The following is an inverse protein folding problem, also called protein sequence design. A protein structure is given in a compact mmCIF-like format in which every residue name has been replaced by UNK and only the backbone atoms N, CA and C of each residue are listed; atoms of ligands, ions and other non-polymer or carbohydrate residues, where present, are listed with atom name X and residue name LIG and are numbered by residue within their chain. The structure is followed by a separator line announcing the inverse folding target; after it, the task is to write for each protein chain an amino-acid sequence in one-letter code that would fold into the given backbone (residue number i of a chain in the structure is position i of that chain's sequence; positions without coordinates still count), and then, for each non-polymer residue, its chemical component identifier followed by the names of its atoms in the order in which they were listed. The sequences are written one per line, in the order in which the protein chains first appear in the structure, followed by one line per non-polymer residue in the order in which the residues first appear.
data_IF_350069148159
#
_entry.id   IF_350069148159
#
_cell.length_a   1.000
_cell.length_b   1.000
_cell.length_c   1.000
_cell.angle_alpha   90.00
_cell.angle_beta   90.00
_cell.angle_gamma   90.00
#
_symmetry.space_group_name_H-M   'P 1'
#
loop_
_entity.id
_entity.type
_entity.pdbx_description
1 polymer ?
#
# COMPACT_ATOMS: atom_id res chain seq x y z
N UNK A 1 -23.91 36.84 -26.74
CA UNK A 1 -25.26 37.49 -25.59
C UNK A 1 -24.59 36.33 -24.18
N UNK A 2 -24.37 36.57 -23.05
CA UNK A 2 -23.99 35.77 -21.59
C UNK A 2 -24.80 36.99 -21.08
N UNK A 3 -25.48 35.79 -19.88
CA UNK A 3 -26.14 36.26 -18.96
C UNK A 3 -25.50 37.13 -17.80
N UNK A 4 -25.93 37.74 -17.01
CA UNK A 4 -25.03 38.32 -15.75
C UNK A 4 -24.91 36.81 -14.81
N UNK A 5 -25.20 35.59 -14.73
CA UNK A 5 -24.87 34.82 -14.20
C UNK A 5 -24.64 33.52 -15.22
N UNK A 6 -24.08 33.61 -16.09
CA UNK A 6 -23.48 32.78 -17.21
C UNK A 6 -22.08 32.35 -16.65
N UNK A 7 -22.22 31.09 -16.49
CA UNK A 7 -20.53 30.54 -16.32
C UNK A 7 -19.54 30.54 -17.50
N UNK A 8 -18.48 31.72 -17.04
CA UNK A 8 -17.60 31.28 -18.21
C UNK A 8 -16.75 30.32 -18.09
N UNK A 9 -16.24 30.15 -19.65
CA UNK A 9 -15.59 28.91 -20.11
C UNK A 9 -13.73 29.28 -19.76
N UNK A 10 -12.70 28.57 -19.09
CA UNK A 10 -11.48 28.57 -18.98
C UNK A 10 -11.35 29.99 -20.08
N UNK A 11 -10.72 29.43 -21.02
CA UNK A 11 -10.79 29.93 -22.32
C UNK A 11 -10.83 31.39 -22.68
N UNK A 12 -12.15 31.78 -22.65
CA UNK A 12 -12.81 33.05 -22.57
C UNK A 12 -12.71 33.99 -21.46
N UNK A 13 -12.31 33.32 -19.84
CA UNK A 13 -11.95 34.06 -18.99
C UNK A 13 -10.39 34.74 -19.09
N UNK A 14 -9.80 33.56 -19.00
CA UNK A 14 -8.24 33.73 -19.19
C UNK A 14 -8.47 35.25 -21.06
N UNK A 15 -9.06 35.26 -21.60
CA UNK A 15 -8.92 36.38 -22.66
C UNK A 15 -9.15 37.61 -22.22
N UNK A 16 -10.31 37.45 -21.29
CA UNK A 16 -11.19 38.84 -20.75
C UNK A 16 -10.07 39.47 -19.43
N UNK A 17 -8.98 37.91 -18.86
CA UNK A 17 -8.14 38.70 -17.95
C UNK A 17 -7.23 39.53 -18.69
N UNK A 18 -6.46 38.92 -19.77
CA UNK A 18 -5.36 39.75 -20.74
C UNK A 18 -6.19 41.08 -20.98
N UNK A 19 -7.47 41.17 -21.25
CA UNK A 19 -7.26 42.22 -21.68
C UNK A 19 -7.55 43.47 -20.57
N UNK A 20 -8.02 43.06 -19.41
CA UNK A 20 -8.11 43.76 -18.05
C UNK A 20 -6.52 44.31 -17.85
N UNK A 21 -5.76 43.49 -17.91
CA UNK A 21 -4.17 43.21 -17.31
C UNK A 21 -4.08 42.61 -15.39
N UNK A 22 -5.03 41.46 -16.20
CA UNK A 22 -4.65 40.48 -14.84
C UNK A 22 -4.90 39.01 -15.02
N UNK A 23 -3.35 38.79 -14.24
CA UNK A 23 -3.09 38.02 -13.91
C UNK A 23 -3.52 36.78 -13.60
N UNK A 24 -4.63 35.82 -14.52
CA UNK A 24 -5.36 34.68 -13.40
C UNK A 24 -4.61 33.28 -13.54
N UNK A 25 -4.51 33.00 -12.20
CA UNK A 25 -4.27 31.43 -12.34
C UNK A 25 -5.31 30.32 -11.94
N UNK A 26 -5.59 29.81 -12.45
CA UNK A 26 -6.63 28.74 -12.35
C UNK A 26 -6.07 27.72 -11.88
N UNK A 27 -6.81 27.70 -10.32
CA UNK A 27 -7.03 26.93 -9.59
C UNK A 27 -7.52 26.17 -10.22
N UNK A 28 -7.39 24.38 -10.41
CA UNK A 28 -8.29 23.73 -10.78
C UNK A 28 -8.78 23.64 -9.49
N UNK A 29 -10.07 22.88 -9.06
CA UNK A 29 -10.97 22.91 -8.05
C UNK A 29 -10.29 21.63 -6.98
N UNK A 30 -9.47 22.02 -5.83
CA UNK A 30 -9.22 21.11 -5.07
C UNK A 30 -10.36 20.31 -4.78
N UNK A 31 -10.14 18.79 -4.77
CA UNK A 31 -11.07 17.74 -4.81
C UNK A 31 -11.39 18.30 -3.20
N UNK A 32 -12.39 17.92 -2.40
CA UNK A 32 -12.57 17.32 -0.87
C UNK A 32 -12.05 16.47 -0.32
N UNK A 33 -10.99 15.45 -1.32
CA UNK A 33 -10.26 14.85 -0.94
C UNK A 33 -8.83 14.97 -0.65
N UNK A 34 -8.14 15.84 -2.01
CA UNK A 34 -6.77 16.77 -1.79
C UNK A 34 -7.01 17.53 -0.34
N UNK A 35 -8.21 18.18 -0.29
CA UNK A 35 -8.78 19.00 1.19
C UNK A 35 -8.50 17.59 2.36
N UNK A 36 -8.46 16.64 2.21
CA UNK A 36 -8.63 15.56 3.26
C UNK A 36 -7.59 15.03 3.68
N UNK A 37 -6.97 14.84 2.16
CA UNK A 37 -5.54 14.25 2.32
C UNK A 37 -4.29 15.18 3.20
N UNK A 38 -4.60 16.41 2.56
CA UNK A 38 -3.88 17.88 2.89
C UNK A 38 -4.34 18.10 4.96
N UNK A 39 -5.18 17.62 5.33
CA UNK A 39 -5.94 18.05 6.47
C UNK A 39 -4.97 16.94 7.47
N UNK A 40 -5.31 16.04 6.55
CA UNK A 40 -4.76 14.47 7.32
C UNK A 40 -3.26 14.49 7.64
N UNK A 41 -2.49 14.32 6.33
CA UNK A 41 -1.13 15.25 6.06
C UNK A 41 -0.54 15.78 6.20
N UNK A 42 -0.99 17.05 6.37
CA UNK A 42 -0.58 18.33 6.72
C UNK A 42 -0.93 18.94 7.72
N UNK A 43 -1.61 17.85 8.80
CA UNK A 43 -1.80 18.09 10.28
C UNK A 43 -0.19 17.81 10.90
N UNK A 44 0.71 18.98 10.99
CA UNK A 44 2.10 18.51 12.00
C UNK A 44 1.82 18.02 13.18
N UNK A 45 1.52 16.98 12.83
CA UNK A 45 1.73 16.00 14.66
C UNK A 45 2.99 16.94 15.47
N UNK A 46 2.47 17.47 16.82
CA UNK A 46 3.61 17.28 17.51
C UNK A 46 4.47 16.39 17.41
N UNK A 47 5.92 16.58 17.94
CA UNK A 47 6.90 15.52 17.71
C UNK A 47 7.04 14.90 18.98
N UNK A 48 6.10 15.41 20.14
CA UNK A 48 6.13 14.42 21.23
C UNK A 48 4.78 13.39 20.98
N UNK A 49 4.40 13.36 20.16
CA UNK A 49 2.92 13.13 20.25
C UNK A 49 3.44 11.46 18.73
N UNK A 50 4.47 11.80 18.21
CA UNK A 50 5.00 10.46 17.00
C UNK A 50 5.65 9.40 18.01
N UNK A 51 5.38 8.14 17.46
CA UNK A 51 5.89 7.44 18.34
C UNK A 51 6.65 6.82 16.94
N UNK A 52 7.55 5.35 17.08
CA UNK A 52 7.88 4.70 16.15
C UNK A 52 7.05 3.74 16.04
N UNK A 53 6.96 3.22 14.67
CA UNK A 53 5.40 2.32 13.73
C UNK A 53 6.50 1.00 13.60
N UNK A 54 5.56 0.02 13.33
CA UNK A 54 5.81 -0.95 12.94
C UNK A 54 6.72 -0.63 11.22
N UNK A 55 7.47 -1.12 10.66
CA UNK A 55 7.36 -1.12 8.84
C UNK A 55 6.51 -2.01 8.43
N UNK A 56 5.61 -1.43 7.45
CA UNK A 56 4.73 -2.36 6.11
C UNK A 56 5.94 -2.34 4.93
N UNK A 57 6.08 -3.86 4.66
CA UNK A 57 6.80 -4.32 3.58
C UNK A 57 6.13 -5.03 2.79
N UNK A 58 6.46 -4.65 1.57
CA UNK A 58 5.33 -5.48 0.63
C UNK A 58 7.12 -6.44 -0.10
N UNK A 59 6.15 -7.35 -0.87
CA UNK A 59 7.01 -8.58 -1.84
C UNK A 59 6.47 -8.26 -3.07
N UNK A 60 7.90 -7.66 -3.93
CA UNK A 60 7.86 -7.77 -4.95
C UNK A 60 8.76 -8.90 -5.89
N UNK A 61 8.82 -8.71 -7.54
CA UNK A 61 9.64 -9.75 -8.04
C UNK A 61 8.91 -10.69 -8.90
N UNK A 62 9.70 -11.40 -10.25
CA UNK A 62 9.32 -12.12 -10.94
C UNK A 62 8.02 -13.39 -10.83
N UNK A 63 7.43 -13.64 -11.55
CA UNK A 63 6.87 -15.18 -10.87
C UNK A 63 7.45 -16.09 -10.39
N UNK A 64 6.89 -16.91 -9.99
CA UNK A 64 7.87 -18.08 -9.75
C UNK A 64 9.18 -18.12 -9.03
N UNK A 65 9.67 -16.64 -8.63
CA UNK A 65 10.67 -16.17 -7.81
C UNK A 65 10.30 -16.62 -6.27
N UNK A 66 8.91 -16.93 -6.25
CA UNK A 66 9.24 -17.56 -4.55
C UNK A 66 8.49 -16.83 -3.61
N UNK A 67 7.72 -15.40 -4.20
CA UNK A 67 7.41 -14.47 -3.13
C UNK A 67 6.61 -14.65 -2.05
N UNK A 68 5.72 -15.31 -2.71
CA UNK A 68 4.56 -15.66 -1.49
C UNK A 68 4.90 -17.17 -0.68
N UNK A 69 5.67 -18.30 -1.16
CA UNK A 69 6.31 -19.23 -0.54
C UNK A 69 7.42 -18.73 0.74
N UNK A 70 8.29 -17.29 0.63
CA UNK A 70 8.87 -16.72 1.72
C UNK A 70 8.32 -16.19 2.49
N UNK A 71 6.73 -15.47 2.12
CA UNK A 71 5.91 -14.61 2.88
C UNK A 71 5.50 -16.21 3.86
N UNK A 72 4.71 -17.11 3.46
CA UNK A 72 4.29 -18.44 3.92
C UNK A 72 5.56 -18.42 4.81
N UNK A 73 6.85 -18.87 5.03
CA UNK A 73 7.58 -19.52 5.61
C UNK A 73 7.74 -18.30 6.70
N UNK A 74 7.76 -16.99 6.36
CA UNK A 74 7.74 -15.84 7.54
C UNK A 74 6.74 -16.32 8.50
N UNK A 75 5.72 -16.50 8.05
CA UNK A 75 4.37 -16.43 8.89
C UNK A 75 3.56 -17.66 9.41
N UNK A 76 4.35 -18.63 8.95
CA UNK A 76 4.10 -20.24 9.43
C UNK A 76 2.87 -20.48 9.02
N UNK A 77 2.44 -20.47 7.87
CA UNK A 77 1.38 -20.80 7.20
C UNK A 77 1.55 -21.32 5.45
N UNK A 78 0.78 -22.06 5.02
CA UNK A 78 0.85 -22.72 3.93
C UNK A 78 -0.63 -22.22 3.10
N UNK A 79 -0.48 -21.23 2.52
CA UNK A 79 -1.05 -20.67 1.45
C UNK A 79 -1.06 -21.07 0.22
N UNK A 80 0.14 -21.12 -0.45
CA UNK A 80 0.08 -21.45 -1.50
C UNK A 80 -0.07 -23.13 -2.11
N UNK A 81 -0.28 -23.85 -1.05
CA UNK A 81 -0.78 -24.97 -1.37
C UNK A 81 -2.77 -24.77 -1.89
N UNK A 82 -3.11 -24.01 -0.75
CA UNK A 82 -4.60 -24.04 -0.97
C UNK A 82 -5.05 -22.95 -2.68
N UNK A 83 -4.12 -21.91 -3.04
CA UNK A 83 -4.58 -21.26 -4.01
C UNK A 83 -4.75 -21.82 -5.32
N UNK A 84 -5.76 -21.53 -6.11
CA UNK A 84 -6.29 -22.03 -7.46
C UNK A 84 -5.03 -21.50 -8.31
N UNK A 85 -4.60 -22.88 -9.29
CA UNK A 85 -2.89 -22.78 -9.97
C UNK A 85 -1.84 -22.53 -9.30
N UNK A 86 -1.74 -22.46 -8.18
CA UNK A 86 -0.38 -22.40 -7.44
C UNK A 86 0.21 -20.93 -7.29
N UNK A 87 -0.57 -19.80 -7.42
CA UNK A 87 -0.15 -18.32 -7.59
C UNK A 87 -1.15 -17.74 -6.83
N UNK A 88 -0.58 -16.17 -6.50
CA UNK A 88 -1.08 -15.37 -5.43
C UNK A 88 -2.46 -14.82 -6.86
N UNK A 89 -2.80 -14.33 -6.18
CA UNK A 89 -4.10 -13.70 -7.17
C UNK A 89 -4.77 -12.52 -6.47
N UNK A 90 -4.80 -12.49 -5.09
CA UNK A 90 -4.87 -11.54 -4.39
C UNK A 90 -4.84 -10.81 -3.48
N UNK A 91 -4.62 -9.56 -3.33
CA UNK A 91 -3.81 -8.78 -2.16
C UNK A 91 -3.92 -9.27 -0.96
N UNK A 92 -3.06 -9.45 -0.07
CA UNK A 92 -3.14 -9.87 1.22
C UNK A 92 -2.20 -9.25 2.24
N UNK A 93 -2.50 -9.18 3.64
CA UNK A 93 -1.90 -8.65 4.76
C UNK A 93 -1.96 -8.90 5.80
N UNK A 94 -0.61 -9.05 6.79
CA UNK A 94 -0.87 -9.63 7.68
C UNK A 94 0.31 -9.01 8.59
N UNK A 95 0.31 -9.31 9.95
CA UNK A 95 1.25 -8.36 10.84
C UNK A 95 1.71 -9.44 11.32
N UNK A 96 3.23 -9.95 12.17
CA UNK A 96 4.06 -11.06 12.79
C UNK A 96 4.70 -9.98 13.61
N UNK A 97 4.91 -10.66 14.85
CA UNK A 97 5.89 -9.89 15.86
C UNK A 97 7.18 -10.84 15.57
N UNK A 98 7.93 -10.49 15.75
CA UNK A 98 9.75 -10.94 15.90
C UNK A 98 10.74 -9.81 16.65
N UNK A 99 11.01 -10.67 18.51
CA UNK A 99 11.45 -10.23 18.86
C UNK A 99 10.93 -8.97 19.87
N UNK A 100 9.69 -9.34 20.02
CA UNK A 100 8.83 -8.04 20.64
C UNK A 100 8.62 -6.71 19.33
N UNK A 101 9.20 -6.73 18.03
CA UNK A 101 9.16 -5.66 17.05
C UNK A 101 7.59 -6.21 16.47
N UNK A 102 6.89 -5.62 15.88
CA UNK A 102 6.08 -5.83 15.04
C UNK A 102 6.55 -5.69 13.99
N UNK A 103 6.08 -6.21 12.45
CA UNK A 103 6.31 -6.44 10.91
C UNK A 103 5.20 -6.53 10.28
N UNK A 104 4.63 -5.72 9.59
CA UNK A 104 3.13 -5.65 8.53
C UNK A 104 3.75 -6.39 7.08
N UNK A 105 3.47 -7.13 6.02
CA UNK A 105 3.68 -7.85 5.22
C UNK A 105 2.24 -7.63 4.50
N UNK A 106 2.74 -7.19 3.35
CA UNK A 106 1.46 -6.76 2.17
C UNK A 106 1.63 -7.65 1.03
N UNK A 107 1.19 -8.50 0.46
CA UNK A 107 1.39 -9.47 -0.34
C UNK A 107 1.18 -8.99 -1.69
N UNK A 108 1.54 -9.00 -2.82
CA UNK A 108 1.00 -8.63 -3.98
C UNK A 108 1.06 -9.67 -5.39
N UNK A 109 0.41 -9.64 -6.00
CA UNK A 109 0.56 -10.70 -7.32
C UNK A 109 1.19 -10.27 -7.78
N UNK A 110 2.44 -10.96 -8.70
CA UNK A 110 3.54 -11.42 -9.48
C UNK A 110 2.81 -10.93 -11.08
N UNK A 111 1.94 -11.54 -11.28
CA UNK A 111 1.81 -11.69 -13.11
C UNK A 111 1.44 -10.23 -13.41
N UNK A 112 1.94 -10.10 -14.99
CA UNK A 112 1.84 -8.80 -15.92
C UNK A 112 0.53 -8.08 -15.75
N UNK A 113 -0.62 -9.17 -16.07
CA UNK A 113 -1.97 -8.74 -15.53
C UNK A 113 -2.59 -7.87 -14.35
N UNK A 114 -1.72 -7.49 -13.37
CA UNK A 114 -1.68 -7.23 -12.23
C UNK A 114 -1.01 -6.43 -11.65
N UNK A 115 -0.06 -5.07 -12.53
CA UNK A 115 0.62 -4.39 -12.36
C UNK A 115 0.03 -2.96 -11.54
N UNK A 116 -1.08 -2.60 -11.88
CA UNK A 116 -2.40 -1.70 -10.93
C UNK A 116 -1.47 -2.27 -9.19
N UNK A 117 -2.17 -3.65 -9.17
CA UNK A 117 -1.71 -3.99 -7.87
C UNK A 117 -0.64 -4.11 -7.23
N UNK A 118 0.39 -4.08 -8.16
CA UNK A 118 2.09 -3.85 -7.79
C UNK A 118 2.05 -2.39 -6.87
N UNK A 119 1.74 -1.61 -8.18
CA UNK A 119 1.69 0.18 -7.59
C UNK A 119 1.41 0.26 -6.56
N UNK A 120 0.35 -0.24 -6.48
CA UNK A 120 -0.79 -0.22 -4.82
C UNK A 120 0.16 -0.65 -3.80
N UNK A 121 0.69 -1.59 -3.76
CA UNK A 121 1.90 -2.40 -2.84
C UNK A 121 2.17 -1.74 -2.40
N UNK A 122 3.54 -0.80 -4.00
CA UNK A 122 4.48 0.06 -3.45
C UNK A 122 4.52 1.22 -3.11
N UNK A 123 2.80 2.04 -3.25
CA UNK A 123 2.67 2.96 -2.15
C UNK A 123 2.14 3.17 -0.72
N UNK A 124 2.24 1.77 -0.38
CA UNK A 124 1.32 1.68 0.53
C UNK A 124 2.59 1.09 1.80
N UNK A 125 3.82 0.72 1.29
CA UNK A 125 5.00 0.05 1.94
C UNK A 125 5.49 0.98 2.28
N UNK A 126 6.53 0.99 2.93
CA UNK A 126 7.50 1.88 3.43
C UNK A 126 9.05 0.83 2.94
N UNK A 127 8.96 -0.31 3.05
CA UNK A 127 10.02 -1.32 2.02
C UNK A 127 9.50 -2.46 1.61
N UNK A 128 10.45 -2.32 0.05
CA UNK A 128 10.14 -3.00 -0.79
C UNK A 128 10.97 -4.47 -0.70
N UNK A 129 10.67 -5.50 -0.47
CA UNK A 129 11.26 -6.60 -1.06
C UNK A 129 11.34 -7.46 -2.14
N UNK A 130 12.61 -7.12 -2.84
CA UNK A 130 13.01 -7.54 -4.17
C UNK A 130 12.89 -8.90 -4.59
N UNK A 131 12.48 -9.97 -4.33
CA UNK A 131 12.97 -11.29 -4.85
C UNK A 131 13.14 -11.54 -5.68
N UNK A 132 14.57 -12.12 -5.96
CA UNK A 132 15.19 -12.33 -7.02
C UNK A 132 15.88 -14.04 -6.99
N UNK A 133 15.09 -15.29 -7.74
CA UNK A 133 15.38 -16.41 -7.88
C UNK A 133 16.98 -16.55 -8.39
N UNK A 134 17.52 -17.00 -7.70
CA UNK A 134 19.23 -17.28 -7.89
C UNK A 134 19.80 -18.03 -9.18
N UNK A 135 18.71 -19.33 -9.62
CA UNK A 135 18.95 -19.94 -10.69
C UNK A 135 18.01 -18.96 -12.27
N UNK A 136 17.49 -18.35 -11.80
CA UNK A 136 16.75 -17.54 -13.34
C UNK A 136 17.63 -16.12 -13.04
N UNK A 137 17.94 -15.29 -11.96
CA UNK A 137 18.37 -13.93 -12.10
C UNK A 137 17.43 -12.52 -12.95
N UNK A 138 17.93 -11.73 -12.83
CA UNK A 138 16.55 -10.72 -13.10
C UNK A 138 16.10 -11.04 -14.33
N UNK A 139 14.76 -10.17 -14.13
CA UNK A 139 13.75 -11.14 -15.56
C UNK A 139 12.80 -9.41 -15.47
N UNK A 140 12.02 -8.97 -16.57
CA UNK A 140 11.63 -8.35 -17.13
C UNK A 140 10.46 -7.70 -15.66
N UNK A 141 9.97 -8.32 -15.56
CA UNK A 141 8.38 -7.80 -14.12
C UNK A 141 9.61 -7.78 -12.59
N UNK A 142 10.70 -7.91 -12.21
CA UNK A 142 11.88 -7.30 -11.55
C UNK A 142 11.89 -6.35 -11.97
N UNK A 143 12.57 -5.97 -13.13
CA UNK A 143 12.42 -4.36 -13.84
C UNK A 143 11.42 -3.58 -13.54
N UNK A 144 10.32 -4.09 -13.86
CA UNK A 144 8.84 -3.27 -13.49
C UNK A 144 8.90 -3.42 -11.87
N UNK A 145 9.31 -3.88 -11.24
CA UNK A 145 9.29 -3.73 -10.05
C UNK A 145 9.88 -2.81 -9.18
N UNK A 146 11.14 -2.89 -9.83
CA UNK A 146 12.35 -2.03 -9.33
C UNK A 146 11.76 -0.84 -9.93
N UNK A 147 11.47 -0.82 -11.25
CA UNK A 147 10.48 0.89 -11.62
C UNK A 147 9.37 1.76 -10.67
N UNK A 148 8.39 0.37 -9.88
CA UNK A 148 7.60 0.92 -9.44
C UNK A 148 7.78 1.04 -7.33
N UNK A 149 8.78 0.79 -7.56
CA UNK A 149 9.33 0.78 -6.21
C UNK A 149 10.46 2.25 -6.30
N UNK A 150 10.99 2.67 -7.01
CA UNK A 150 11.41 3.99 -7.28
C UNK A 150 10.49 5.45 -7.27
N UNK A 151 9.31 4.82 -8.58
CA UNK A 151 8.45 6.03 -8.51
C UNK A 151 7.73 5.82 -7.42
N UNK A 152 7.92 5.40 -6.02
CA UNK A 152 7.32 5.59 -4.82
C UNK A 152 8.13 5.83 -3.74
N UNK A 153 9.33 5.77 -4.28
CA UNK A 153 10.56 6.66 -3.36
C UNK A 153 10.67 5.77 -2.40
N UNK A 154 10.06 3.75 -2.74
CA UNK A 154 10.09 3.13 -1.25
C UNK A 154 11.88 2.52 -1.16
N UNK A 155 12.67 2.38 0.10
CA UNK A 155 14.04 1.44 -0.41
C UNK A 155 13.32 0.03 -0.46
N UNK A 156 14.44 -0.31 -1.40
CA UNK A 156 14.78 -1.49 -1.71
C UNK A 156 15.76 -2.26 -0.96
N UNK A 157 15.54 -3.96 -0.19
CA UNK A 157 15.61 -4.54 0.28
C UNK A 157 15.98 -6.12 -0.95
N UNK A 158 17.17 -6.72 -1.25
CA UNK A 158 16.65 -7.92 -2.53
C UNK A 158 17.11 -8.70 -1.56
N UNK A 159 15.91 -10.00 -1.84
CA UNK A 159 15.84 -11.16 -1.48
C UNK A 159 16.54 -12.00 -2.36
N UNK A 160 17.53 -12.65 -2.58
CA UNK A 160 18.64 -13.66 -3.51
C UNK A 160 17.62 -15.09 -3.29
N UNK A 161 16.62 -15.15 -3.64
CA UNK A 161 15.90 -17.11 -3.02
C UNK A 161 16.57 -17.91 -3.82
N UNK A 162 16.13 -18.97 -3.82
CA UNK A 162 16.49 -20.35 -3.98
C UNK A 162 17.91 -20.98 -4.09
N UNK A 163 18.63 -20.32 -3.12
CA UNK A 163 19.72 -20.39 -2.91
C UNK A 163 20.39 -21.87 -2.52
N UNK A 164 19.44 -22.69 -2.19
CA UNK A 164 19.48 -24.08 -2.25
C UNK A 164 19.68 -24.96 -3.43
N UNK A 165 19.61 -24.21 -4.50
CA UNK A 165 19.59 -25.23 -5.59
C UNK A 165 21.02 -25.23 -6.13
N UNK A 166 21.85 -26.07 -6.79
CA UNK A 166 22.73 -26.63 -7.31
C UNK A 166 23.44 -25.54 -8.56
N UNK A 167 24.29 -25.02 -8.89
CA UNK A 167 25.08 -24.32 -9.70
C UNK A 167 24.54 -22.85 -9.39
N UNK A 168 24.29 -22.53 -8.41
CA UNK A 168 24.01 -20.60 -8.03
C UNK A 168 25.20 -20.01 -8.50
N UNK A 169 25.31 -19.37 -9.15
CA UNK A 169 26.35 -18.08 -9.12
C UNK A 169 25.77 -16.61 -8.94
N UNK A 170 26.19 -16.03 -7.49
CA UNK A 170 25.88 -14.89 -7.39
C UNK A 170 26.26 -13.88 -7.72
N UNK A 171 27.79 -14.23 -8.55
CA UNK A 171 28.18 -12.59 -9.20
C UNK A 171 27.45 -12.08 -10.05
N UNK A 172 26.98 -13.33 -11.19
CA UNK A 172 25.98 -12.93 -12.31
C UNK A 172 24.54 -12.22 -11.97
N UNK A 173 24.09 -12.35 -10.33
CA UNK A 173 22.99 -11.82 -9.88
C UNK A 173 23.92 -10.33 -9.63
N UNK A 174 24.51 -10.26 -8.61
CA UNK A 174 25.08 -9.08 -8.45
C UNK A 174 25.20 -7.82 -9.57
N UNK A 175 26.13 -8.65 -10.72
CA UNK A 175 25.85 -7.81 -11.95
C UNK A 175 24.85 -7.59 -12.64
N UNK A 176 23.68 -8.56 -12.59
CA UNK A 176 22.53 -7.76 -13.17
C UNK A 176 22.08 -6.80 -12.71
N UNK A 177 21.68 -6.86 -10.75
CA UNK A 177 21.50 -6.09 -10.02
C UNK A 177 22.04 -4.52 -10.00
N UNK A 178 23.34 -4.55 -10.08
CA UNK A 178 23.95 -3.73 -10.35
C UNK A 178 23.63 -2.80 -11.84
N UNK A 179 23.58 -3.72 -12.89
CA UNK A 179 23.17 -3.03 -14.20
C UNK A 179 21.72 -2.54 -14.06
N UNK A 180 20.75 -2.71 -13.24
CA UNK A 180 19.50 -2.42 -12.97
C UNK A 180 19.96 -1.15 -12.19
N UNK A 181 20.89 -0.30 -11.40
CA UNK A 181 21.04 0.49 -10.80
C UNK A 181 20.90 0.16 -8.92
N UNK A 182 20.65 -0.95 -9.17
CA UNK A 182 20.47 -1.86 -7.61
C UNK A 182 22.13 -2.10 -7.10
N UNK A 183 22.77 -1.51 -6.67
CA UNK A 183 24.48 -1.90 -6.41
C UNK A 183 24.21 -2.37 -4.78
N UNK A 184 24.42 -3.74 -4.74
CA UNK A 184 25.03 -4.33 -3.55
C UNK A 184 26.13 -4.32 -2.33
N UNK A 185 25.25 -4.08 -1.31
CA UNK A 185 26.43 -3.26 -0.34
C UNK A 185 28.13 -4.31 -0.41
N UNK A 186 27.91 -5.79 -0.37
CA UNK A 186 29.44 -6.24 -0.61
C UNK A 186 30.13 -5.73 -1.60
N UNK A 187 29.42 -4.79 -2.90
CA UNK A 187 30.41 -3.91 -4.05
C UNK A 187 30.56 -2.64 -3.71
N UNK A 188 30.02 -2.05 -2.42
CA UNK A 188 30.33 -0.49 -1.45
C UNK A 188 29.12 -0.17 -1.88
N UNK A 189 27.94 -0.56 -2.38
CA UNK A 189 26.47 0.00 -2.93
C UNK A 189 25.91 0.21 -1.30
N UNK A 190 24.17 0.62 -1.56
CA UNK A 190 23.53 0.45 -0.85
C UNK A 190 22.24 -0.39 -0.41
N UNK A 191 22.20 -1.15 -1.53
CA UNK A 191 21.33 -1.98 -1.84
C UNK A 191 21.91 -3.23 -0.46
N UNK A 192 21.13 -3.78 0.13
CA UNK A 192 20.89 -4.78 1.26
C UNK A 192 21.06 -6.07 0.18
N UNK A 193 21.42 -7.23 0.28
CA UNK A 193 20.86 -8.54 -0.65
C UNK A 193 21.48 -9.39 0.20
N UNK A 194 20.25 -10.04 0.82
CA UNK A 194 20.30 -11.35 1.66
C UNK A 194 19.61 -12.57 0.68
N UNK A 195 20.13 -13.97 1.38
CA UNK A 195 20.66 -15.13 0.45
C UNK A 195 19.31 -15.43 1.45
N UNK A 196 18.51 -16.15 0.57
CA UNK A 196 17.19 -16.83 1.13
C UNK A 196 16.80 -18.06 0.41
N UNK A 197 16.14 -19.14 0.93
CA UNK A 197 15.85 -20.36 0.61
C UNK A 197 14.33 -20.29 0.83
N UNK A 198 13.53 -20.22 0.17
CA UNK A 198 11.74 -20.64 1.58
C UNK A 198 11.09 -21.36 1.48
N UNK A 199 12.22 -22.84 0.45
CA UNK A 199 11.69 -24.36 0.96
C UNK A 199 12.89 -24.92 2.58
N UNK A 200 13.86 -24.21 2.37
CA UNK A 200 14.51 -24.63 3.96
C UNK A 200 14.33 -23.75 5.18
N UNK A 201 14.09 -22.59 4.55
CA UNK A 201 13.81 -21.12 5.70
C UNK A 201 14.93 -20.51 5.91
N UNK A 202 16.38 -20.79 5.08
CA UNK A 202 17.92 -20.61 5.03
C UNK A 202 17.45 -18.53 4.83
N UNK A 203 18.31 -18.06 6.15
CA UNK A 203 18.40 -16.44 5.51
C UNK A 203 17.13 -16.14 5.71
N UNK A 204 16.03 -16.51 6.28
CA UNK A 204 14.78 -15.98 6.28
C UNK A 204 14.85 -14.76 7.89
N UNK A 205 15.26 -15.42 9.11
CA UNK A 205 15.91 -14.49 9.87
C UNK A 205 16.68 -13.65 10.20
N UNK A 206 17.23 -13.41 8.91
CA UNK A 206 18.50 -12.14 8.58
C UNK A 206 18.11 -11.56 7.87
N UNK A 207 16.95 -12.01 7.01
CA UNK A 207 16.33 -10.91 6.33
C UNK A 207 15.15 -10.28 7.12
N UNK A 208 14.55 -10.56 8.18
CA UNK A 208 13.40 -9.83 9.14
C UNK A 208 14.61 -9.08 9.89
N UNK A 209 15.60 -9.54 9.85
CA UNK A 209 16.80 -8.52 11.03
C UNK A 209 16.92 -7.58 9.93
N UNK A 210 17.79 -7.71 8.59
CA UNK A 210 17.92 -6.51 8.04
C UNK A 210 16.64 -5.31 7.86
N UNK A 211 15.75 -6.53 7.73
CA UNK A 211 14.01 -5.32 7.32
C UNK A 211 14.20 -4.15 8.45
N UNK A 212 14.04 -4.83 9.75
CA UNK A 212 14.02 -4.35 11.24
C UNK A 212 15.23 -2.69 10.90
N UNK A 213 16.52 -3.42 10.38
CA UNK A 213 17.55 -3.23 10.53
C UNK A 213 17.09 -1.44 9.92
N UNK A 214 16.58 -1.91 8.26
CA UNK A 214 16.40 -0.91 7.62
C UNK A 214 15.17 0.39 8.11
N UNK A 215 14.80 -0.31 8.62
CA UNK A 215 13.12 0.71 8.91
C UNK A 215 13.43 1.37 10.42
N UNK A 216 14.76 0.87 10.87
CA UNK A 216 15.03 2.01 11.77
C UNK A 216 16.10 2.79 11.78
N UNK A 217 17.08 2.76 10.50
CA UNK A 217 17.46 3.77 9.83
C UNK A 217 16.20 4.84 8.73
N UNK A 218 15.43 4.37 8.36
CA UNK A 218 14.24 5.62 8.37
C UNK A 218 13.09 6.37 8.90
N UNK A 219 13.43 6.13 10.58
CA UNK A 219 12.98 6.59 11.61
C UNK A 219 11.34 6.39 11.49
N UNK A 220 11.07 5.59 10.99
CA UNK A 220 9.59 5.07 10.87
C UNK A 220 8.68 6.19 12.02
N UNK A 221 7.75 6.99 11.87
CA UNK A 221 7.13 7.44 12.61
C UNK A 221 5.25 7.64 12.47
N UNK A 222 4.46 7.36 13.64
CA UNK A 222 2.85 7.71 13.41
C UNK A 222 2.78 8.30 14.54
N UNK A 223 1.83 8.91 14.30
CA UNK A 223 1.14 9.49 15.62
C UNK A 223 -0.37 8.79 16.03
N UNK A 224 -0.43 8.19 16.89
CA UNK A 224 -1.72 6.81 17.47
C UNK A 224 -3.10 7.84 17.88
N UNK A 225 -2.56 8.85 18.52
CA UNK A 225 -3.84 9.41 19.18
C UNK A 225 -4.54 10.53 18.07
N UNK A 226 -4.29 10.52 16.96
CA UNK A 226 -5.21 10.79 16.12
C UNK A 226 -6.13 10.06 15.50
N UNK A 227 -7.21 10.96 14.87
CA UNK A 227 -8.25 10.16 13.87
C UNK A 227 -7.57 9.24 13.11
N UNK A 228 -8.08 7.77 12.32
CA UNK A 228 -7.37 7.19 11.53
C UNK A 228 -7.04 7.50 10.12
N UNK A 229 -6.38 6.79 9.69
CA UNK A 229 -6.63 7.31 7.96
C UNK A 229 -5.52 6.18 7.34
N UNK A 230 -5.53 5.91 6.10
CA UNK A 230 -5.11 4.66 5.81
C UNK A 230 -5.51 4.11 4.43
N UNK A 231 -5.27 3.19 3.74
CA UNK A 231 -5.40 2.81 2.79
C UNK A 231 -6.51 1.33 2.36
N UNK A 232 -7.49 1.21 1.49
CA UNK A 232 -8.00 0.25 1.47
C UNK A 232 -7.55 -0.84 0.26
N UNK A 233 -6.98 -2.18 1.33
CA UNK A 233 -6.35 -3.24 -0.05
C UNK A 233 -7.12 -3.75 -0.65
N UNK A 234 -7.94 -4.41 -0.39
CA UNK A 234 -9.37 -5.16 -1.02
C UNK A 234 -10.76 -5.21 -0.08
N UNK A 235 -11.40 -4.92 -1.27
CA UNK A 235 -13.00 -5.10 -0.42
C UNK A 235 -14.00 -5.81 -1.48
N UNK A 236 -14.66 -6.97 -0.08
CA UNK A 236 -15.79 -7.62 -1.32
C UNK A 236 -17.02 -7.94 -0.53
N UNK A 237 -17.87 -8.35 -1.29
CA UNK A 237 -19.30 -8.00 -0.84
C UNK A 237 -19.49 -9.83 0.07
N UNK A 238 -19.85 -9.98 1.11
CA UNK A 238 -19.50 -11.80 1.55
C UNK A 238 -21.19 -11.73 2.29
N UNK A 239 -21.32 -12.89 1.95
CA UNK A 239 -22.84 -13.28 2.14
C UNK A 239 -23.27 -13.52 3.60
N UNK A 240 -24.02 -13.20 4.34
CA UNK A 240 -24.19 -13.05 5.86
C UNK A 240 -23.13 -11.81 6.10
N UNK A 241 -22.12 -11.28 6.22
CA UNK A 241 -21.48 -10.45 6.55
C UNK A 241 -21.64 -8.77 6.15
N UNK A 242 -22.28 -9.06 4.92
CA UNK A 242 -22.20 -7.77 4.42
C UNK A 242 -20.88 -7.17 3.72
N UNK A 243 -20.63 -6.18 2.98
CA UNK A 243 -19.32 -5.35 3.02
C UNK A 243 -18.23 -5.93 3.65
N UNK A 244 -17.33 -6.74 3.56
CA UNK A 244 -15.82 -6.99 4.19
C UNK A 244 -15.10 -6.50 3.57
N UNK A 245 -14.38 -5.53 3.85
CA UNK A 245 -13.07 -4.65 3.39
C UNK A 245 -12.07 -5.14 4.40
N UNK A 246 -10.76 -5.16 3.55
CA UNK A 246 -9.05 -5.49 3.98
C UNK A 246 -8.75 -3.85 4.14
N UNK A 247 -8.34 -3.30 5.23
CA UNK A 247 -7.54 -2.06 5.46
C UNK A 247 -6.51 -2.22 6.27
N UNK A 248 -5.31 -1.15 5.64
CA UNK A 248 -4.37 -1.19 6.07
C UNK A 248 -4.22 0.63 6.86
N UNK A 249 -4.06 0.30 8.45
CA UNK A 249 -4.11 1.87 8.69
C UNK A 249 -2.34 2.53 8.70
N UNK A 250 -2.20 3.72 8.29
CA UNK A 250 -1.51 4.54 8.31
C UNK A 250 -0.52 5.35 9.44
N UNK A 251 -1.73 6.09 9.46
CA UNK A 251 -1.50 6.78 11.04
C UNK A 251 -3.07 6.83 11.83
N UNK A 252 -2.94 7.30 12.90
CA UNK A 252 -4.15 7.34 13.95
C UNK A 252 -4.05 5.93 14.66
N UNK A 253 -5.28 5.93 15.26
CA UNK A 253 -6.26 4.43 15.85
C UNK A 253 -7.52 4.20 15.11
N UNK A 254 -7.82 3.46 14.34
CA UNK A 254 -8.97 2.72 13.79
C UNK A 254 -9.77 2.31 15.18
N UNK A 255 -11.24 2.59 15.45
CA UNK A 255 -11.85 2.10 16.50
C UNK A 255 -13.05 1.36 15.85
N UNK A 256 -13.81 0.23 16.52
CA UNK A 256 -14.81 -0.73 16.48
C UNK A 256 -15.97 1.21 17.00
N UNK A 257 -16.79 1.30 15.75
CA UNK A 257 -17.98 2.42 16.32
C UNK A 257 -17.51 3.48 15.16
N UNK A 258 -16.04 3.72 14.83
CA UNK A 258 -15.78 4.79 14.28
C UNK A 258 -16.82 4.99 12.65
N UNK A 259 -16.34 6.46 12.42
CA UNK A 259 -17.51 7.15 11.42
C UNK A 259 -16.35 6.92 10.18
N UNK A 260 -16.52 6.07 9.13
CA UNK A 260 -15.47 6.03 7.82
C UNK A 260 -16.18 6.58 6.52
N UNK A 261 -15.15 6.98 6.09
CA UNK A 261 -15.45 7.35 4.58
C UNK A 261 -14.29 6.78 3.75
N UNK A 262 -14.76 6.10 2.57
CA UNK A 262 -13.06 5.33 1.73
C UNK A 262 -13.77 4.83 0.26
N UNK A 263 -13.44 6.04 -0.40
CA UNK A 263 -13.81 6.80 -1.71
C UNK A 263 -14.99 6.84 -1.66
N UNK A 264 -15.89 6.07 -2.95
CA UNK A 264 -17.41 6.52 -2.72
C UNK A 264 -18.27 6.22 -1.61
N UNK A 265 -17.44 4.80 -0.94
CA UNK A 265 -18.43 4.11 0.04
C UNK A 265 -17.93 4.62 1.53
N UNK A 266 -18.77 4.81 2.26
CA UNK A 266 -19.07 5.24 3.79
C UNK A 266 -19.76 4.23 4.58
N UNK A 267 -19.76 4.27 6.02
CA UNK A 267 -20.22 3.57 7.29
C UNK A 267 -20.00 3.93 8.61
N UNK A 268 -20.06 3.04 9.19
CA UNK A 268 -19.84 2.77 10.62
C UNK A 268 -18.91 1.33 11.10
N UNK A 269 -18.01 1.81 11.25
CA UNK A 269 -16.83 0.31 11.67
C UNK A 269 -17.68 -0.60 12.63
N UNK A 270 -18.35 -1.55 11.78
CA UNK A 270 -19.30 -2.63 13.13
C UNK A 270 -18.74 -3.70 13.84
N UNK A 271 -17.57 -4.10 13.14
CA UNK A 271 -16.65 -5.05 13.39
C UNK A 271 -15.34 -5.13 12.71
N UNK A 272 -14.40 -5.41 13.28
CA UNK A 272 -12.59 -5.41 12.72
C UNK A 272 -12.32 -6.97 13.06
N UNK A 273 -11.34 -7.55 12.56
CA UNK A 273 -10.97 -8.37 12.40
C UNK A 273 -9.45 -8.85 12.25
N UNK A 274 -8.79 -9.62 13.09
CA UNK A 274 -7.04 -9.88 12.69
C UNK A 274 -7.01 -10.37 10.82
N UNK A 275 -5.91 -10.06 10.53
CA UNK A 275 -5.95 -10.42 9.23
C UNK A 275 -5.11 -12.01 8.76
N UNK A 276 -4.79 -12.25 10.12
CA UNK A 276 -3.79 -13.83 10.22
C UNK A 276 -4.92 -14.77 10.60
N UNK A 277 -6.27 -13.90 11.63
CA UNK A 277 -6.65 -14.85 12.22
C UNK A 277 -7.92 -14.38 12.22
N UNK A 278 -8.81 -14.40 11.35
CA UNK A 278 -10.06 -13.83 10.95
C UNK A 278 -11.47 -14.02 12.06
N UNK A 279 -11.09 -15.13 12.52
CA UNK A 279 -12.00 -15.49 14.01
C UNK A 279 -11.72 -14.46 14.92
N UNK A 280 -10.47 -14.10 15.02
CA UNK A 280 -10.22 -13.17 16.41
C UNK A 280 -10.59 -11.50 15.97
N UNK A 281 -11.16 -10.99 16.75
CA UNK A 281 -12.03 -10.03 16.96
C UNK A 281 -11.18 -8.78 17.16
N UNK A 282 -10.69 -7.70 17.02
CA UNK A 282 -9.60 -7.05 17.62
C UNK A 282 -10.96 -5.54 17.77
N UNK A 283 -10.73 -4.80 19.07
CA UNK A 283 -11.38 -3.33 18.84
C UNK A 283 -10.59 -2.33 18.51
N UNK A 284 -9.19 -1.87 18.43
CA UNK A 284 -8.90 -1.49 17.80
C UNK A 284 -7.59 -1.29 16.77
N UNK A 285 -7.37 -0.61 16.08
CA UNK A 285 -6.13 -0.61 14.90
C UNK A 285 -5.10 0.75 15.04
N UNK A 286 -3.83 0.07 15.31
CA UNK A 286 -3.30 1.41 15.48
C UNK A 286 -2.27 1.63 13.96
N UNK A 287 -1.53 2.49 13.92
CA UNK A 287 -0.44 2.82 12.74
C UNK A 287 0.23 1.38 12.26
N UNK A 288 0.27 1.04 11.01
CA UNK A 288 1.15 -0.09 10.32
C UNK A 288 -0.15 -1.00 10.62
N UNK A 289 -0.90 -1.51 11.45
CA UNK A 289 -1.95 -2.48 11.58
C UNK A 289 -2.87 -3.18 10.26
N UNK A 290 -2.74 -4.04 9.43
CA UNK A 290 -3.52 -4.43 9.00
C UNK A 290 -4.93 -5.03 9.35
N UNK A 291 -6.33 -4.71 9.27
CA UNK A 291 -7.21 -4.83 9.21
C UNK A 291 -8.63 -5.25 8.83
N UNK A 292 -9.59 -6.53 8.90
CA UNK A 292 -10.65 -6.75 8.20
C UNK A 292 -11.80 -6.07 8.77
N UNK A 293 -12.32 -5.49 8.11
CA UNK A 293 -13.66 -4.07 8.70
C UNK A 293 -14.85 -4.44 8.15
N UNK A 294 -15.82 -4.73 8.86
CA UNK A 294 -17.01 -4.37 8.11
C UNK A 294 -17.99 -3.15 8.82
N UNK A 295 -19.26 -2.58 8.06
CA UNK A 295 -19.92 -1.29 8.21
C UNK A 295 -19.72 -0.69 7.06
N UNK A 296 -19.14 -0.52 5.90
CA UNK A 296 -19.41 0.37 4.68
C UNK A 296 -20.62 -0.18 3.85
N UNK A 297 -21.47 0.64 3.57
CA UNK A 297 -22.78 0.76 2.72
C UNK A 297 -22.22 0.05 1.95
N UNK A 298 -21.67 -0.30 0.62
CA UNK A 298 -20.77 -0.56 -0.62
C UNK A 298 -19.41 -0.70 -0.46
N UNK A 299 -19.19 -1.45 -1.45
CA UNK A 299 -17.75 -2.15 -1.37
C UNK A 299 -16.93 -0.48 -1.73
N UNK A 300 -15.62 -0.02 -1.00
CA UNK A 300 -14.80 0.82 -1.74
C UNK A 300 -14.26 -0.12 -2.80
N UNK A 301 -13.34 1.07 -3.80
CA UNK A 301 -12.41 0.41 -4.69
C UNK A 301 -11.02 0.25 -4.19
N UNK A 302 -10.27 -1.10 -4.08
CA UNK A 302 -9.33 -1.14 -3.87
C UNK A 302 -8.33 0.02 -3.91
N UNK A 303 -7.11 0.35 -3.53
CA UNK A 303 -5.89 1.28 -3.47
C UNK A 303 -6.87 2.62 -2.73
N UNK A 304 -8.11 2.84 -2.66
CA UNK A 304 -8.82 4.15 -2.14
C UNK A 304 -8.04 4.68 -0.87
N UNK A 305 -7.98 5.76 -0.73
CA UNK A 305 -7.91 5.99 0.93
C UNK A 305 -8.97 6.18 1.89
N UNK A 306 -8.87 5.93 3.30
CA UNK A 306 -10.52 6.12 4.07
C UNK A 306 -9.78 6.95 5.07
N UNK A 307 -10.86 7.58 5.61
CA UNK A 307 -10.12 8.66 6.64
C UNK A 307 -11.54 8.23 8.03
N UNK A 308 -10.97 8.81 9.01
CA UNK A 308 -11.88 8.48 10.21
C UNK A 308 -12.23 9.95 10.15
N UNK A 309 -13.87 10.06 10.53
CA UNK A 309 -15.16 11.55 10.75
C UNK A 309 -15.78 12.01 11.86
N UNK A 310 -15.95 12.11 12.55
CA UNK A 310 -16.58 13.01 13.61
C UNK A 310 -18.23 12.36 13.18
N UNK A 311 -18.59 13.08 11.92
CA UNK A 311 -19.85 12.86 11.55
C UNK A 311 -20.15 11.84 10.17
N UNK A 312 -21.49 11.55 10.14
CA UNK A 312 -21.57 10.42 9.19
C UNK A 312 -22.54 11.34 7.79
N UNK A 313 -23.16 12.12 8.35
CA UNK A 313 -23.64 13.28 7.32
C UNK A 313 -22.34 13.88 6.22
N UNK A 314 -21.37 14.09 7.39
CA UNK A 314 -20.07 14.32 6.49
C UNK A 314 -19.56 13.24 5.56
N UNK A 315 -19.23 12.08 6.32
CA UNK A 315 -18.84 11.09 5.41
C UNK A 315 -19.65 10.67 4.29
N UNK A 316 -20.85 10.13 4.45
CA UNK A 316 -22.23 10.51 3.30
C UNK A 316 -21.45 11.72 2.27
N UNK A 317 -21.54 12.91 2.23
CA UNK A 317 -21.82 13.56 1.40
C UNK A 317 -20.35 13.58 0.61
N UNK A 318 -19.44 13.45 1.41
CA UNK A 318 -17.71 12.85 0.63
C UNK A 318 -18.05 12.00 -0.32
N UNK A 319 -18.69 10.48 0.10
CA UNK A 319 -18.94 9.73 -0.88
C UNK A 319 -19.78 9.72 -2.08
N UNK A 320 -20.71 10.93 -1.65
CA UNK A 320 -21.61 10.93 -2.55
C UNK A 320 -20.77 11.99 -3.80
N UNK A 321 -20.82 12.79 -3.69
CA UNK A 321 -19.37 13.91 -4.50
C UNK A 321 -18.45 12.75 -5.14
N UNK A 322 -17.86 12.01 -4.39
CA UNK A 322 -16.77 10.87 -5.23
C UNK A 322 -17.16 10.34 -6.18
N UNK A 323 -18.82 9.73 -6.19
CA UNK A 323 -19.64 8.90 -6.94
C UNK A 323 -20.09 9.61 -8.08
N UNK A 324 -20.21 10.54 -7.65
CA UNK A 324 -20.52 11.70 -9.00
C UNK A 324 -19.57 11.93 -9.95
N UNK A 325 -18.80 12.30 -9.42
CA UNK A 325 -17.06 12.40 -10.23
C UNK A 325 -16.31 10.91 -11.10
N UNK A 326 -16.41 10.04 -10.43
CA UNK A 326 -15.43 8.77 -10.87
C UNK A 326 -16.97 8.72 -11.82
N UNK A 327 -18.27 8.66 -12.04
CA UNK A 327 -19.27 8.68 -12.74
C UNK A 327 -19.20 9.66 -14.22
N UNK A 328 -18.85 10.60 -13.70
CA UNK A 328 -18.50 11.47 -14.75
C UNK A 328 -17.20 10.93 -15.54
N UNK A 329 -16.26 10.89 -14.76
CA UNK A 329 -15.20 10.58 -15.79
C UNK A 329 -14.93 9.72 -16.47
N UNK A 330 -15.56 8.71 -15.83
CA UNK A 330 -16.09 7.07 -17.15
C UNK A 330 -16.70 7.49 -18.28
N UNK A 331 -17.80 8.39 -18.21
CA UNK A 331 -18.62 9.06 -19.10
C UNK A 331 -18.26 9.79 -20.21
N UNK A 332 -17.16 10.52 -19.60
CA UNK A 332 -15.96 11.66 -20.42
C UNK A 332 -14.64 10.92 -21.59
N UNK A 333 -14.83 9.46 -21.25
CA UNK A 333 -13.60 9.09 -21.77
C UNK A 333 -14.23 8.02 -23.13
N UNK A 334 -14.80 8.86 -23.84
CA UNK A 334 -14.85 7.94 -25.34
C UNK A 334 -14.61 9.13 -26.08
#
# INVERSE_FOLDING_TARGET
MGTITAVLDPEITEFIAEELGLQIEFKQPVSMEDELLAKFQGLEDDPADLVVRPPVITFLGHVDHGKTSLLDRIIDIDVVSGESGGITQHIRAYEIEKDGKRISFVDTPGHEAFTEMRARGANVTDIAVLVVAADDGVMPQTEEAISHARAAEVPIVVAMNKIDLPGVDENRIYQELSTNELLPSEWGGDVEVVKTSATKGDGVDELLETLLTVAELHDLKANPARAAYGTCLEAQQEVGRGVVAKMIVQNGTLNVGDIIVCGGAFGRVKAMYDTLHPKQKVTAAGPSTPVNLTGFDTAPAAGEHFYVLDDIAEARRIAETRLVATRAQALGGT
#
